data_IF_990560572111
#
_entry.id   IF_990560572111
#
_cell.length_a   1.000
_cell.length_b   1.000
_cell.length_c   1.000
_cell.angle_alpha   90.00
_cell.angle_beta   90.00
_cell.angle_gamma   90.00
#
_symmetry.space_group_name_H-M   'P 1'
#
loop_
_entity.id
_entity.type
_entity.pdbx_description
1 polymer ?
#
# COMPACT_ATOMS: atom_id res chain seq x y z
N UNK A 1 -5.65 -34.94 24.22
CA UNK A 1 -4.48 -34.40 23.07
C UNK A 1 -5.93 -33.69 22.25
N UNK A 2 -5.91 -32.32 22.70
CA UNK A 2 -6.76 -31.85 21.65
C UNK A 2 -6.11 -30.41 20.83
N UNK A 3 -6.07 -30.18 19.68
CA UNK A 3 -4.74 -29.37 18.10
C UNK A 3 -5.76 -28.14 18.59
N UNK A 4 -4.24 -27.54 18.54
CA UNK A 4 -4.99 -26.00 18.62
C UNK A 4 -5.24 -25.47 17.16
N UNK A 5 -6.37 -24.63 17.01
CA UNK A 5 -6.50 -24.10 15.65
C UNK A 5 -6.72 -22.14 16.08
N UNK A 6 -5.60 -21.85 15.54
CA UNK A 6 -5.19 -20.58 15.49
C UNK A 6 -6.04 -19.46 15.27
N UNK A 7 -6.25 -18.61 16.39
CA UNK A 7 -7.07 -17.53 15.88
C UNK A 7 -6.71 -16.88 14.71
N UNK A 8 -7.58 -16.48 13.88
CA UNK A 8 -7.38 -15.85 12.89
C UNK A 8 -7.43 -14.50 13.13
N UNK A 9 -6.71 -13.72 13.45
CA UNK A 9 -6.62 -12.06 13.77
C UNK A 9 -6.36 -11.26 12.77
N UNK A 10 -8.22 -11.32 12.41
CA UNK A 10 -8.76 -10.15 11.40
C UNK A 10 -8.27 -8.80 12.12
N UNK A 11 -6.88 -8.10 11.63
CA UNK A 11 -6.43 -7.02 12.71
C UNK A 11 -7.15 -5.65 11.57
N UNK A 12 -8.08 -5.28 11.61
CA UNK A 12 -8.77 -4.17 11.17
C UNK A 12 -8.17 -2.98 12.43
N UNK A 13 -6.97 -2.42 11.92
CA UNK A 13 -6.41 -1.90 13.25
C UNK A 13 -6.44 -0.44 12.55
N UNK A 14 -7.32 0.46 13.53
CA UNK A 14 -7.86 1.83 13.42
C UNK A 14 -7.07 2.25 14.15
N UNK A 15 -6.02 3.94 13.89
CA UNK A 15 -5.66 4.94 14.40
C UNK A 15 -4.21 4.91 15.01
N UNK A 16 -3.65 5.60 14.72
CA UNK A 16 -3.35 6.92 15.65
C UNK A 16 -2.57 8.43 14.39
N UNK A 17 -3.43 9.90 15.15
CA UNK A 17 -2.87 11.20 14.43
C UNK A 17 -1.41 10.94 15.37
N UNK A 18 -0.44 12.19 14.53
CA UNK A 18 0.58 12.76 14.92
C UNK A 18 0.33 14.21 14.18
N UNK A 19 0.93 15.07 14.98
CA UNK A 19 0.26 16.88 14.65
C UNK A 19 1.02 17.54 13.63
N UNK A 20 0.63 18.44 12.78
CA UNK A 20 1.35 19.68 12.61
C UNK A 20 0.86 19.79 11.35
N UNK A 21 0.65 21.05 10.77
CA UNK A 21 0.00 21.77 9.77
C UNK A 21 -0.17 21.51 8.46
N UNK A 22 -1.65 21.40 8.15
CA UNK A 22 -2.47 20.95 7.13
C UNK A 22 -3.66 20.86 7.70
N UNK A 23 -4.59 22.29 7.48
CA UNK A 23 -6.31 22.33 7.50
C UNK A 23 -6.93 21.80 6.23
N UNK A 24 -7.25 20.52 6.40
CA UNK A 24 -8.57 19.90 5.65
C UNK A 24 -8.65 18.32 6.13
N UNK A 25 -9.20 18.49 7.49
CA UNK A 25 -9.88 16.96 7.37
C UNK A 25 -11.09 16.60 6.60
N UNK A 26 -10.80 16.20 5.29
CA UNK A 26 -11.95 15.59 4.19
C UNK A 26 -11.58 14.11 5.18
N UNK A 27 -13.30 13.76 5.81
CA UNK A 27 -13.81 12.34 6.00
C UNK A 27 -13.52 11.33 5.02
N UNK A 28 -12.15 11.47 4.13
CA UNK A 28 -11.62 10.30 3.26
C UNK A 28 -11.10 9.48 4.66
N UNK A 29 -11.96 8.11 4.34
CA UNK A 29 -10.72 7.03 4.90
C UNK A 29 -9.55 6.72 3.67
N UNK A 30 -8.36 6.80 3.77
CA UNK A 30 -7.34 7.09 3.66
C UNK A 30 -6.89 5.50 4.00
N UNK A 31 -6.66 4.99 3.54
CA UNK A 31 -6.20 3.38 3.52
C UNK A 31 -4.66 3.39 3.12
N UNK A 32 -4.10 2.42 3.92
CA UNK A 32 -2.26 2.34 3.80
C UNK A 32 -2.20 1.01 3.79
N UNK A 33 -1.43 0.11 2.74
CA UNK A 33 -0.96 -0.46 2.37
C UNK A 33 0.67 -0.74 2.58
N UNK A 34 1.15 -1.53 3.71
CA UNK A 34 3.06 -1.54 3.73
C UNK A 34 2.92 -2.83 3.23
N UNK A 35 3.82 -2.97 2.11
CA UNK A 35 4.77 -4.12 1.74
C UNK A 35 6.11 -4.23 1.36
N UNK A 36 7.12 -5.33 1.91
CA UNK A 36 8.17 -5.36 1.73
C UNK A 36 8.88 -6.01 0.14
N UNK A 37 9.74 -5.63 -0.06
CA UNK A 37 9.79 -6.02 -1.83
C UNK A 37 10.68 -7.49 -1.58
N UNK A 38 11.13 -8.12 -0.48
CA UNK A 38 11.19 -9.45 -1.02
C UNK A 38 10.13 -10.19 -0.80
N UNK A 39 8.59 -9.67 -0.42
CA UNK A 39 7.73 -10.73 -0.81
C UNK A 39 6.69 -10.53 -2.01
N UNK A 40 7.16 -9.21 -2.39
CA UNK A 40 6.66 -9.09 -4.19
C UNK A 40 7.07 -10.56 -4.74
N UNK A 41 6.04 -11.40 -5.11
CA UNK A 41 6.47 -12.68 -5.51
C UNK A 41 6.65 -12.35 -7.36
N UNK A 42 7.39 -13.32 -7.96
CA UNK A 42 6.69 -13.12 -9.86
C UNK A 42 6.34 -12.11 -10.45
N UNK A 43 7.30 -11.07 -10.97
CA UNK A 43 6.72 -9.96 -12.19
C UNK A 43 6.67 -8.44 -10.74
N UNK A 44 6.32 -8.50 -9.60
CA UNK A 44 7.34 -7.12 -8.39
C UNK A 44 5.73 -6.22 -8.49
N UNK A 45 4.44 -7.20 -8.33
CA UNK A 45 3.23 -7.28 -8.25
C UNK A 45 2.83 -6.98 -6.59
N UNK A 46 2.02 -5.73 -6.94
CA UNK A 46 0.94 -5.58 -5.16
C UNK A 46 -0.52 -5.86 -5.66
N UNK A 47 -1.26 -6.13 -4.59
CA UNK A 47 -2.57 -6.89 -4.72
C UNK A 47 -2.98 -5.70 -3.80
N UNK A 48 -3.87 -4.63 -4.42
CA UNK A 48 -4.59 -3.29 -3.94
C UNK A 48 -6.08 -3.86 -3.29
N UNK A 49 -6.79 -3.04 -2.54
CA UNK A 49 -7.93 -3.39 -1.90
C UNK A 49 -8.93 -2.86 -3.30
N UNK A 50 -9.99 -4.01 -3.14
CA UNK A 50 -10.51 -3.35 -4.69
C UNK A 50 -11.37 -1.98 -4.07
N UNK A 51 -12.05 -1.58 -5.10
CA UNK A 51 -12.76 -0.03 -5.04
C UNK A 51 -11.33 1.04 -4.88
N UNK A 52 -10.24 1.27 -5.11
CA UNK A 52 -9.02 2.09 -4.61
C UNK A 52 -9.45 2.98 -5.98
N UNK A 53 -9.29 4.68 -5.33
CA UNK A 53 -9.10 5.83 -6.16
C UNK A 53 -7.97 5.76 -6.55
N UNK A 54 -7.43 5.58 -8.24
CA UNK A 54 -6.28 5.13 -8.88
C UNK A 54 -5.95 6.55 -8.61
N UNK A 55 -6.36 7.88 -8.56
CA UNK A 55 -5.66 9.33 -8.54
C UNK A 55 -5.33 9.59 -7.36
N UNK A 56 -5.51 8.76 -6.39
CA UNK A 56 -5.42 9.19 -4.78
C UNK A 56 -3.93 8.28 -4.37
N UNK A 57 -3.69 7.29 -5.20
CA UNK A 57 -2.29 6.32 -4.75
C UNK A 57 -1.04 7.01 -4.95
N UNK A 58 -0.77 7.51 -3.49
CA UNK A 58 0.66 7.84 -3.09
C UNK A 58 1.53 6.49 -2.61
N UNK A 59 2.87 6.13 -3.52
CA UNK A 59 3.77 5.49 -3.17
C UNK A 59 4.83 5.68 -3.08
N UNK A 60 5.74 5.32 -1.59
CA UNK A 60 6.54 5.73 -0.93
C UNK A 60 7.50 4.53 -0.30
N UNK A 61 9.24 4.62 -0.97
CA UNK A 61 10.00 3.64 -0.33
C UNK A 61 10.67 4.12 0.32
N UNK A 62 10.99 4.17 1.71
CA UNK A 62 11.31 5.29 2.94
C UNK A 62 11.03 6.67 2.70
N UNK A 63 12.27 7.32 2.11
CA UNK A 63 12.37 8.36 1.94
C UNK A 63 11.71 8.85 0.63
N UNK A 64 12.07 8.04 -0.93
CA UNK A 64 11.63 8.23 -1.86
C UNK A 64 10.02 8.27 -2.27
N UNK A 65 9.58 9.07 -2.73
CA UNK A 65 8.22 8.65 -3.11
C UNK A 65 8.17 8.42 -4.72
N UNK A 66 7.81 7.40 -5.50
CA UNK A 66 7.70 6.95 -6.65
C UNK A 66 6.74 7.68 -7.48
N UNK A 67 6.80 7.60 -8.36
CA UNK A 67 5.99 7.75 -9.73
C UNK A 67 5.25 7.24 -10.26
N UNK A 68 4.16 7.85 -10.92
CA UNK A 68 2.76 6.87 -11.40
C UNK A 68 3.80 6.69 -13.38
N UNK A 69 4.04 5.73 -13.75
CA UNK A 69 4.17 5.79 -15.29
C UNK A 69 5.71 5.17 -15.56
N UNK A 70 6.33 5.78 -14.00
CA UNK A 70 8.04 5.88 -14.32
C UNK A 70 8.49 4.92 -13.25
N UNK A 71 8.26 4.83 -11.88
CA UNK A 71 8.61 3.99 -10.92
C UNK A 71 7.83 2.86 -10.64
N UNK A 72 5.94 2.97 -10.97
CA UNK A 72 5.36 2.05 -10.67
C UNK A 72 4.30 2.29 -11.76
N UNK A 73 3.60 1.04 -12.44
CA UNK A 73 2.41 1.60 -12.99
C UNK A 73 0.93 0.76 -12.59
N UNK A 74 -0.17 0.91 -12.49
CA UNK A 74 -1.56 0.24 -12.09
C UNK A 74 -1.98 -0.74 -13.15
N UNK A 75 -1.69 -1.89 -13.35
CA UNK A 75 -2.35 -2.68 -14.31
C UNK A 75 -4.06 -3.03 -14.20
N UNK A 76 -4.12 -1.92 -15.72
CA UNK A 76 -5.56 -1.92 -16.04
C UNK A 76 -6.67 -3.14 -16.14
N UNK A 77 -8.03 -2.83 -15.58
CA UNK A 77 -9.03 -3.91 -15.58
C UNK A 77 -8.17 -5.12 -14.31
N UNK A 78 -7.49 -4.65 -13.35
CA UNK A 78 -6.88 -5.39 -12.19
C UNK A 78 -6.77 -4.06 -10.95
N UNK A 79 -7.01 -5.28 -9.42
CA UNK A 79 -6.73 -4.41 -8.15
C UNK A 79 -5.31 -4.52 -8.10
N UNK A 80 -3.88 -4.61 -9.37
CA UNK A 80 -2.92 -5.20 -8.97
C UNK A 80 -1.89 -3.69 -9.45
N UNK A 81 -0.62 -3.41 -8.77
CA UNK A 81 0.06 -2.32 -9.04
C UNK A 81 1.21 -2.94 -9.37
N UNK A 82 2.32 -2.63 -10.01
CA UNK A 82 3.46 -2.95 -10.44
C UNK A 82 4.86 -1.74 -10.11
N UNK A 83 5.65 -2.29 -9.22
CA UNK A 83 6.69 -1.69 -9.07
C UNK A 83 7.63 -2.27 -10.38
N UNK A 84 8.30 -0.84 -11.28
CA UNK A 84 9.22 -0.92 -11.89
C UNK A 84 10.41 -0.79 -11.47
N UNK A 85 10.66 0.18 -10.02
CA UNK A 85 12.06 0.98 -9.64
C UNK A 85 12.96 -0.27 -9.04
N UNK A 86 13.87 -0.70 -9.81
CA UNK A 86 14.59 -1.85 -8.76
C UNK A 86 15.04 -0.95 -8.32
N UNK A 87 15.63 -0.27 -7.47
CA UNK A 87 16.55 0.40 -6.58
C UNK A 87 15.24 0.38 -5.60
N UNK A 88 13.93 0.32 -5.43
CA UNK A 88 13.06 -0.04 -4.55
C UNK A 88 12.85 -1.46 -4.21
N UNK A 89 12.98 -2.40 -5.25
CA UNK A 89 12.71 -3.66 -5.02
C UNK A 89 14.15 -4.27 -4.39
N UNK A 90 14.88 -4.03 -4.72
CA UNK A 90 16.65 -4.56 -4.25
C UNK A 90 16.89 -3.46 -2.57
N UNK A 91 16.09 -2.44 -2.63
CA UNK A 91 16.48 -2.05 -1.03
C UNK A 91 15.62 -2.88 0.32
N UNK A 92 16.01 -3.14 0.82
CA UNK A 92 15.39 -3.74 2.29
C UNK A 92 14.73 -2.58 3.02
N UNK A 93 13.93 -2.08 2.40
CA UNK A 93 12.96 -1.11 2.49
C UNK A 93 11.25 -1.29 2.55
N UNK A 94 10.35 -0.96 3.73
CA UNK A 94 9.03 -1.19 3.41
C UNK A 94 8.82 -0.23 2.32
N UNK A 95 8.07 -0.26 1.54
CA UNK A 95 7.37 -0.24 0.68
C UNK A 95 5.19 0.64 0.96
N UNK A 96 5.44 1.74 1.18
CA UNK A 96 3.69 2.28 2.03
C UNK A 96 3.31 3.18 0.67
N UNK A 97 2.22 2.18 0.51
CA UNK A 97 0.93 2.83 -0.43
C UNK A 97 -0.09 3.48 0.32
N UNK A 98 -0.73 4.91 -0.28
CA UNK A 98 -1.68 5.21 0.69
C UNK A 98 -2.68 5.43 -0.61
N UNK A 99 -4.07 5.42 0.03
CA UNK A 99 -4.76 5.48 -1.62
C UNK A 99 -6.25 5.86 -1.00
N UNK A 100 -7.16 6.39 -1.30
CA UNK A 100 -8.92 6.17 -0.93
C UNK A 100 -9.67 5.11 -1.47
N UNK A 101 -10.73 4.95 -0.81
CA UNK A 101 -11.45 4.01 -1.72
C UNK A 101 -12.55 4.65 -2.02
N UNK A 102 -13.19 4.61 -3.59
CA UNK A 102 -14.18 4.99 -4.06
C UNK A 102 -15.10 4.05 -3.87
N UNK A 103 -16.39 4.47 -2.64
CA UNK A 103 -17.88 3.97 -1.98
C UNK A 103 -19.03 3.74 -3.13
#
# INVERSE_FOLDING_TARGET
MPSQHTAVLSQEKYRYRLGGFGNQVSNQRLFVLVVLPKNLRLGNEVTLSVGVDERTITVRSGEKTLKLWDDYVLIPGTNKMRILDEETLNADRPIRITYEKLY
#
